data_IF_432587352278
#
_entry.id   IF_432587352278
#
_cell.length_a   1.000
_cell.length_b   1.000
_cell.length_c   1.000
_cell.angle_alpha   90.00
_cell.angle_beta   90.00
_cell.angle_gamma   90.00
#
_symmetry.space_group_name_H-M   'P 1'
#
loop_
_entity.id
_entity.type
_entity.pdbx_description
1 polymer ?
#
# COMPACT_ATOMS: atom_id res chain seq x y z
N UNK A 1 38.09 -35.13 10.87
CA UNK A 1 36.99 -34.24 11.42
C UNK A 1 36.72 -32.77 11.54
N UNK A 2 36.06 -32.33 10.38
CA UNK A 2 35.75 -30.80 9.91
C UNK A 2 34.71 -30.43 10.95
N UNK A 3 35.18 -29.09 10.79
CA UNK A 3 34.26 -28.07 12.26
C UNK A 3 33.30 -27.81 10.66
N UNK A 4 31.85 -27.82 11.31
CA UNK A 4 31.03 -27.20 10.25
C UNK A 4 31.07 -25.97 10.63
N UNK A 5 30.93 -25.34 9.40
CA UNK A 5 31.42 -23.69 9.51
C UNK A 5 29.80 -22.89 8.93
N UNK A 6 29.85 -22.29 10.10
CA UNK A 6 28.31 -21.19 11.14
C UNK A 6 28.15 -20.58 9.65
N UNK A 7 27.17 -20.95 8.99
CA UNK A 7 26.20 -20.29 8.30
C UNK A 7 25.33 -19.46 8.68
N UNK A 8 26.16 -18.14 8.46
CA UNK A 8 25.12 -16.74 9.07
C UNK A 8 24.00 -16.75 8.63
N UNK A 9 23.22 -16.62 9.49
CA UNK A 9 21.60 -16.64 9.12
C UNK A 9 21.58 -15.22 8.81
N UNK A 10 20.86 -14.69 7.50
CA UNK A 10 20.79 -13.91 7.14
C UNK A 10 19.47 -12.92 8.30
N UNK A 11 19.81 -11.88 8.77
CA UNK A 11 19.32 -11.37 9.72
C UNK A 11 18.16 -10.53 8.88
N UNK A 12 16.40 -10.83 9.19
CA UNK A 12 15.52 -10.47 8.51
C UNK A 12 15.74 -9.07 8.94
N UNK A 13 15.56 -8.00 8.67
CA UNK A 13 16.05 -6.92 9.01
C UNK A 13 14.77 -6.17 9.95
N UNK A 14 14.78 -6.22 11.13
CA UNK A 14 14.10 -5.42 11.96
C UNK A 14 13.30 -4.50 11.82
N UNK A 15 12.23 -3.95 11.94
CA UNK A 15 11.71 -2.97 11.95
C UNK A 15 11.96 -1.55 12.18
N UNK A 16 12.77 -0.93 11.03
CA UNK A 16 12.99 0.70 10.78
C UNK A 16 12.46 1.01 10.39
N UNK A 17 11.96 2.57 10.41
CA UNK A 17 11.01 3.18 9.52
C UNK A 17 11.82 3.02 8.28
N UNK A 18 10.76 2.94 6.81
CA UNK A 18 11.75 3.00 5.55
C UNK A 18 12.27 3.88 5.51
N UNK A 19 13.51 3.96 4.88
CA UNK A 19 14.32 5.35 4.39
C UNK A 19 13.30 6.44 3.74
N UNK A 20 12.97 7.65 4.05
CA UNK A 20 12.34 8.87 3.44
C UNK A 20 12.75 8.77 1.81
N UNK A 21 12.00 8.04 0.98
CA UNK A 21 11.85 7.82 -0.44
C UNK A 21 12.94 9.78 -0.77
N UNK A 22 13.48 9.98 -2.01
CA UNK A 22 13.52 11.22 -2.65
C UNK A 22 12.94 11.95 -3.19
N UNK A 23 12.69 13.40 -2.85
CA UNK A 23 11.41 14.02 -3.34
C UNK A 23 11.05 13.58 -4.64
N UNK A 24 10.06 13.74 -4.89
CA UNK A 24 9.48 13.65 -6.45
C UNK A 24 10.25 14.93 -7.07
N UNK A 25 10.61 15.10 -8.30
CA UNK A 25 11.24 15.95 -8.98
C UNK A 25 9.26 16.61 -9.52
N UNK A 26 9.39 17.85 -10.44
CA UNK A 26 7.94 18.82 -11.04
C UNK A 26 7.94 17.32 -12.61
N UNK A 27 8.96 16.87 -13.06
CA UNK A 27 8.63 15.85 -14.22
C UNK A 27 7.69 14.90 -13.56
N UNK A 28 8.58 14.03 -12.66
CA UNK A 28 7.94 12.58 -11.95
C UNK A 28 6.53 12.60 -11.71
N UNK A 29 6.58 14.02 -11.28
CA UNK A 29 4.50 14.30 -10.59
C UNK A 29 3.67 14.58 -12.03
N UNK A 30 4.48 15.26 -12.71
CA UNK A 30 3.55 15.20 -14.49
C UNK A 30 3.57 13.96 -14.97
N UNK A 31 4.03 12.98 -14.50
CA UNK A 31 3.82 11.57 -15.10
C UNK A 31 3.46 10.71 -14.63
N UNK A 32 2.97 10.87 -13.04
CA UNK A 32 2.25 10.36 -11.99
C UNK A 32 0.60 11.28 -12.18
N UNK A 33 0.42 12.49 -12.47
CA UNK A 33 -0.52 13.22 -12.76
C UNK A 33 -1.32 12.23 -14.08
N UNK A 34 -0.39 12.71 -15.03
CA UNK A 34 -0.88 12.15 -16.43
C UNK A 34 -1.35 10.70 -16.69
N UNK A 35 -0.59 9.69 -15.70
CA UNK A 35 -1.42 8.44 -15.69
C UNK A 35 -2.26 8.06 -14.78
N UNK A 36 -2.24 8.64 -13.85
CA UNK A 36 -3.23 8.50 -13.09
C UNK A 36 -4.84 8.45 -13.39
N UNK A 37 -4.84 9.57 -14.39
CA UNK A 37 -6.08 9.99 -15.12
C UNK A 37 -6.45 8.68 -15.89
N UNK A 38 -5.96 7.60 -16.19
CA UNK A 38 -6.56 6.51 -17.21
C UNK A 38 -6.60 5.62 -16.02
N UNK A 39 -5.98 5.31 -14.87
CA UNK A 39 -6.59 4.76 -13.79
C UNK A 39 -7.98 4.81 -12.86
N UNK A 40 -8.02 6.28 -13.10
CA UNK A 40 -8.88 6.90 -12.24
C UNK A 40 -9.83 6.69 -13.16
N UNK A 41 -10.33 6.89 -14.44
CA UNK A 41 -11.42 6.42 -15.44
C UNK A 41 -12.58 5.40 -14.50
N UNK A 42 -11.62 4.27 -14.81
CA UNK A 42 -12.44 3.01 -13.78
C UNK A 42 -12.25 3.36 -12.38
N UNK A 43 -11.67 4.24 -11.42
CA UNK A 43 -11.15 3.82 -10.44
C UNK A 43 -11.82 2.58 -9.34
N UNK A 44 -13.54 2.64 -9.46
CA UNK A 44 -14.25 1.60 -8.73
C UNK A 44 -13.58 0.09 -8.83
N UNK A 45 -13.33 -0.78 -10.35
CA UNK A 45 -13.20 -1.38 -10.87
C UNK A 45 -11.86 -2.41 -10.53
N UNK A 46 -11.02 -0.91 -10.93
CA UNK A 46 -9.11 -0.91 -10.87
C UNK A 46 -9.27 -0.86 -8.77
N UNK A 47 -9.93 -0.33 -8.50
CA UNK A 47 -9.47 -0.79 -7.08
C UNK A 47 -10.07 -1.79 -6.38
N UNK A 48 -11.48 -2.43 -7.07
CA UNK A 48 -11.93 -3.94 -6.80
C UNK A 48 -10.79 -4.71 -7.09
N UNK A 49 -10.71 -4.64 -8.45
CA UNK A 49 -8.98 -5.38 -8.48
C UNK A 49 -7.68 -5.52 -8.02
N UNK A 50 -7.43 -4.07 -7.48
CA UNK A 50 -6.20 -4.42 -6.22
C UNK A 50 -6.58 -4.98 -5.16
N UNK A 51 -7.34 -4.64 -4.43
CA UNK A 51 -8.17 -5.53 -3.25
C UNK A 51 -8.06 -7.08 -3.32
N UNK A 52 -8.86 -7.32 -4.78
CA UNK A 52 -9.18 -8.73 -4.81
C UNK A 52 -7.77 -9.32 -4.86
N UNK A 53 -6.74 -9.08 -5.78
CA UNK A 53 -5.10 -9.84 -6.04
C UNK A 53 -4.85 -9.42 -4.25
N UNK A 54 -5.03 -8.82 -3.73
CA UNK A 54 -4.05 -8.49 -2.24
C UNK A 54 -4.97 -9.23 -1.20
N UNK A 55 -6.04 -9.30 -1.42
CA UNK A 55 -6.66 -10.65 -0.72
C UNK A 55 -6.77 -12.03 -0.79
N UNK A 56 -6.46 -12.08 -2.08
CA UNK A 56 -6.22 -13.24 -2.61
C UNK A 56 -4.46 -14.15 -2.09
N UNK A 57 -3.66 -12.91 -2.77
CA UNK A 57 -2.81 -13.49 -1.97
C UNK A 57 -1.89 -13.41 -0.74
N UNK A 58 -3.28 -13.05 -0.08
CA UNK A 58 -2.36 -12.40 1.75
C UNK A 58 -3.94 -12.16 2.61
N UNK A 59 -4.43 -14.12 2.26
CA UNK A 59 -5.42 -14.59 3.20
C UNK A 59 -5.92 -13.77 4.75
N UNK A 60 -4.52 -13.84 5.57
CA UNK A 60 -4.71 -13.01 6.35
C UNK A 60 -4.93 -11.55 6.90
N UNK A 61 -5.21 -10.57 5.36
CA UNK A 61 -5.55 -9.27 5.55
C UNK A 61 -6.49 -9.39 6.17
N UNK A 62 -7.26 -10.18 5.10
CA UNK A 62 -9.24 -10.52 5.57
C UNK A 62 -9.47 -10.26 7.17
N UNK A 63 -8.78 -10.67 8.03
CA UNK A 63 -9.47 -10.46 9.47
C UNK A 63 -9.91 -9.15 10.24
N UNK A 64 -9.31 -8.30 9.46
CA UNK A 64 -9.92 -6.92 9.25
C UNK A 64 -11.41 -6.63 9.04
N UNK A 65 -11.68 -7.10 8.16
CA UNK A 65 -12.97 -6.74 7.51
C UNK A 65 -14.21 -8.46 7.81
N UNK A 66 -15.21 -8.27 8.68
CA UNK A 66 -15.99 -8.83 9.00
C UNK A 66 -17.22 -9.65 8.32
N UNK A 67 -17.12 -8.72 7.10
CA UNK A 67 -18.36 -9.39 5.96
C UNK A 67 -17.83 -10.21 5.16
N UNK A 68 -16.24 -9.97 4.60
CA UNK A 68 -15.58 -11.00 4.00
C UNK A 68 -14.46 -11.63 4.25
N UNK A 69 -14.37 -11.66 5.88
CA UNK A 69 -13.23 -12.48 6.49
C UNK A 69 -12.81 -13.94 5.97
N UNK A 70 -14.56 -14.69 5.68
CA UNK A 70 -14.53 -16.14 5.34
C UNK A 70 -14.52 -16.10 4.20
N UNK A 71 -14.53 -15.30 3.18
CA UNK A 71 -15.00 -15.59 1.66
C UNK A 71 -13.42 -15.99 0.75
N UNK A 72 -13.34 -17.68 0.52
CA UNK A 72 -12.41 -17.68 -0.50
C UNK A 72 -12.33 -17.31 -2.32
N UNK A 73 -13.35 -17.41 -2.52
CA UNK A 73 -13.79 -17.07 -3.79
C UNK A 73 -13.88 -15.55 -4.29
N UNK A 74 -13.25 -15.33 -5.15
CA UNK A 74 -12.54 -14.41 -5.79
C UNK A 74 -14.25 -13.35 -6.17
N UNK A 75 -15.06 -14.26 -6.60
CA UNK A 75 -16.11 -13.58 -7.44
C UNK A 75 -17.23 -13.03 -6.14
N UNK A 76 -17.02 -13.84 -5.27
CA UNK A 76 -17.85 -13.32 -3.84
C UNK A 76 -17.08 -12.35 -3.15
N UNK A 77 -16.31 -12.40 -3.01
CA UNK A 77 -15.73 -11.03 -2.69
C UNK A 77 -15.45 -9.67 -3.42
N UNK A 78 -15.46 -9.97 -5.08
CA UNK A 78 -16.05 -8.99 -5.83
C UNK A 78 -17.35 -8.42 -5.69
N UNK A 79 -18.61 -8.89 -5.04
CA UNK A 79 -19.73 -8.92 -4.83
C UNK A 79 -19.91 -7.97 -4.02
N UNK A 80 -19.10 -7.94 -2.58
CA UNK A 80 -18.79 -7.58 -1.13
C UNK A 80 -18.69 -6.29 -1.22
N UNK A 81 -20.09 -5.63 -0.81
CA UNK A 81 -20.68 -4.01 -0.20
C UNK A 81 -19.87 -3.75 0.45
N UNK A 82 -18.58 -4.24 1.10
CA UNK A 82 -17.91 -3.45 2.22
C UNK A 82 -16.53 -3.79 1.40
N UNK A 83 -15.92 -4.71 0.42
CA UNK A 83 -15.25 -4.61 -0.67
C UNK A 83 -14.82 -3.15 -1.10
N UNK A 84 -15.93 -3.25 -1.54
CA UNK A 84 -16.50 -2.42 -2.88
C UNK A 84 -15.98 -0.98 -2.71
N UNK A 85 -16.84 -0.55 -1.15
CA UNK A 85 -16.82 0.41 -0.55
C UNK A 85 -15.03 0.90 -0.01
N UNK A 86 -14.37 0.00 0.43
CA UNK A 86 -12.90 -0.01 0.65
C UNK A 86 -12.51 0.36 -0.32
N UNK A 87 -12.24 -0.44 -1.44
CA UNK A 87 -11.94 0.04 -2.58
C UNK A 87 -12.26 1.21 -3.37
N UNK A 88 -12.99 2.05 -2.93
CA UNK A 88 -13.36 3.41 -3.28
C UNK A 88 -12.77 4.67 -2.82
N UNK A 89 -12.56 4.02 -1.41
CA UNK A 89 -11.95 4.88 -0.33
C UNK A 89 -10.21 5.05 -0.39
N UNK A 90 -9.43 3.95 -0.96
CA UNK A 90 -8.63 3.58 -1.28
C UNK A 90 -8.45 4.47 -2.26
N UNK A 91 -8.93 4.26 -3.56
CA UNK A 91 -8.77 5.31 -4.83
C UNK A 91 -9.09 6.60 -4.61
N UNK A 92 -9.92 6.72 -3.91
CA UNK A 92 -10.05 8.35 -3.08
C UNK A 92 -9.32 8.85 -2.65
N UNK A 93 -8.81 8.47 -1.52
CA UNK A 93 -7.33 8.96 -0.75
C UNK A 93 -5.92 9.00 -1.48
N UNK A 94 -5.79 7.72 -2.62
CA UNK A 94 -4.64 7.87 -3.34
C UNK A 94 -5.26 9.18 -4.71
N UNK A 95 -6.06 9.17 -5.20
CA UNK A 95 -6.63 10.51 -5.92
C UNK A 95 -6.11 11.89 -5.14
N UNK A 96 -6.73 12.23 -3.97
CA UNK A 96 -6.51 13.09 -2.92
C UNK A 96 -4.92 13.22 -3.08
N UNK A 97 -4.64 12.39 -2.83
CA UNK A 97 -2.60 12.41 -3.07
C UNK A 97 -2.16 12.83 -4.17
N UNK A 98 -2.94 12.46 -5.30
CA UNK A 98 -1.89 12.62 -6.67
C UNK A 98 -2.37 13.85 -6.99
N UNK A 99 -3.54 14.31 -7.04
CA UNK A 99 -4.18 15.74 -7.15
C UNK A 99 -3.04 16.93 -6.11
N UNK A 100 -2.62 16.52 -5.44
CA UNK A 100 -2.13 17.15 -4.44
C UNK A 100 -0.51 17.44 -3.72
N UNK A 101 0.30 16.61 -5.18
CA UNK A 101 1.76 16.41 -5.29
C UNK A 101 2.76 17.48 -5.00
N UNK A 102 1.92 18.57 -5.43
CA UNK A 102 2.52 20.03 -5.01
C UNK A 102 2.48 20.33 -4.02
N UNK A 103 1.99 19.66 -2.83
CA UNK A 103 2.00 20.15 -2.00
C UNK A 103 1.68 19.71 -0.38
N UNK A 104 3.29 18.90 -0.17
CA UNK A 104 3.83 18.41 0.48
C UNK A 104 3.25 17.91 2.01
N UNK A 105 2.62 19.61 2.69
CA UNK A 105 2.14 19.63 3.70
C UNK A 105 0.54 18.85 3.81
N UNK A 106 -0.21 19.38 2.41
CA UNK A 106 -1.66 18.58 1.96
C UNK A 106 -1.39 17.21 2.03
N UNK A 107 -0.31 16.54 1.24
CA UNK A 107 -0.25 15.13 1.40
C UNK A 107 0.13 14.24 2.78
N UNK A 108 1.01 15.01 3.16
CA UNK A 108 1.63 14.60 4.71
C UNK A 108 0.28 14.55 5.55
N UNK A 109 -0.24 15.74 5.89
CA UNK A 109 -1.54 15.16 6.16
C UNK A 109 -2.81 14.13 6.00
N UNK A 110 -3.04 14.14 4.81
CA UNK A 110 -3.59 13.22 3.91
C UNK A 110 -3.41 11.78 4.71
N UNK A 111 -1.87 11.48 4.68
CA UNK A 111 -1.63 10.35 4.52
C UNK A 111 -1.35 9.99 6.11
N UNK A 112 -1.35 10.96 7.18
CA UNK A 112 -1.78 10.62 8.42
C UNK A 112 -2.54 10.54 8.87
N UNK A 113 -3.72 10.86 8.71
CA UNK A 113 -5.05 10.50 8.87
C UNK A 113 -5.49 9.03 8.74
N UNK A 114 -5.18 8.60 7.31
CA UNK A 114 -5.10 7.75 7.22
C UNK A 114 -4.20 6.52 8.03
N UNK A 115 -3.18 6.69 7.88
CA UNK A 115 -2.09 6.18 8.95
C UNK A 115 -3.15 5.85 10.51
N UNK A 116 -3.00 7.15 11.21
CA UNK A 116 -3.91 7.20 12.42
C UNK A 116 -4.88 6.14 12.37
N UNK A 117 -5.66 6.33 11.51
CA UNK A 117 -7.13 5.21 11.75
C UNK A 117 -6.73 4.00 12.04
N UNK A 118 -5.89 3.66 10.65
CA UNK A 118 -5.48 1.97 10.34
C UNK A 118 -5.23 1.69 12.01
N UNK A 119 -3.84 2.58 12.17
CA UNK A 119 -3.69 2.06 13.61
C UNK A 119 -4.33 2.05 14.61
N UNK A 120 -5.04 3.24 15.37
CA UNK A 120 -5.55 3.12 16.04
C UNK A 120 -6.98 2.50 16.38
N UNK A 121 -7.83 2.85 14.95
CA UNK A 121 -9.13 2.37 14.83
C UNK A 121 -9.06 0.95 14.72
N UNK A 122 -8.74 0.66 13.00
CA UNK A 122 -8.41 -0.86 12.57
C UNK A 122 -7.64 -1.72 13.01
N UNK A 123 -6.39 -1.70 13.79
CA UNK A 123 -5.25 -2.45 14.57
C UNK A 123 -4.90 -3.13 13.10
N UNK A 124 -4.67 -2.46 11.81
CA UNK A 124 -4.26 -3.16 10.71
C UNK A 124 -2.53 -3.23 10.87
N UNK A 125 -2.10 -4.16 10.45
CA UNK A 125 -0.83 -4.77 11.17
C UNK A 125 -0.21 -3.58 9.88
N UNK A 126 0.66 -3.07 9.87
CA UNK A 126 1.35 -1.99 8.65
C UNK A 126 2.23 -2.34 7.90
N UNK A 127 2.74 -3.78 7.61
CA UNK A 127 3.11 -4.23 7.09
C UNK A 127 2.23 -4.55 5.56
N UNK A 128 0.83 -4.67 5.70
CA UNK A 128 -0.31 -4.94 5.03
C UNK A 128 0.07 -3.69 3.81
N UNK A 129 0.62 -2.28 4.19
CA UNK A 129 0.55 -1.41 3.54
C UNK A 129 1.73 -1.22 2.28
N UNK A 130 2.50 -1.58 2.76
CA UNK A 130 3.51 -2.23 1.99
C UNK A 130 3.05 -3.24 1.19
N UNK A 131 2.86 -4.52 1.55
CA UNK A 131 2.23 -5.29 0.43
C UNK A 131 0.95 -4.73 -0.71
N UNK A 132 0.37 -3.51 -0.12
CA UNK A 132 -0.90 -3.70 -0.81
C UNK A 132 -0.03 -2.25 -2.12
N UNK A 133 0.58 -1.51 -1.64
CA UNK A 133 1.58 -0.48 -2.27
C UNK A 133 2.25 -1.50 -3.49
N UNK A 134 2.52 -2.65 -3.42
CA UNK A 134 3.56 -3.58 -4.30
C UNK A 134 2.20 -3.85 -5.35
N UNK A 135 1.27 -4.33 -4.95
CA UNK A 135 0.30 -4.89 -5.57
C UNK A 135 -0.97 -3.36 -6.52
N UNK A 136 -0.49 -2.93 -6.12
CA UNK A 136 -1.42 -1.51 -6.74
C UNK A 136 -0.62 -1.65 -8.05
N UNK A 137 1.19 -1.39 -7.72
CA UNK A 137 1.84 -1.08 -8.77
C UNK A 137 1.47 -2.37 -10.20
N UNK A 138 1.71 -3.46 -9.36
CA UNK A 138 1.33 -4.94 -10.14
C UNK A 138 0.19 -4.77 -11.07
N UNK A 139 -0.89 -4.36 -10.37
CA UNK A 139 -2.10 -4.13 -10.94
C UNK A 139 -2.18 -3.07 -12.57
N UNK A 140 -1.56 -1.92 -11.74
CA UNK A 140 -1.64 -1.01 -12.80
C UNK A 140 -1.19 -1.21 -14.19
N UNK A 141 0.06 -1.67 -13.76
CA UNK A 141 1.23 -2.16 -14.84
C UNK A 141 0.56 -3.65 -15.51
N UNK A 142 -0.11 -3.98 -15.09
CA UNK A 142 -1.02 -5.00 -16.11
C UNK A 142 -2.38 -4.67 -16.87
N UNK A 143 -2.90 -3.48 -15.95
CA UNK A 143 -4.37 -3.53 -16.72
C UNK A 143 -4.31 -1.91 -17.65
N UNK A 144 -3.08 -1.58 -17.18
CA UNK A 144 -2.54 -0.29 -18.54
C UNK A 144 -1.29 -0.30 -18.59
N UNK A 145 -0.78 -1.77 -19.52
CA UNK A 145 0.63 -1.22 -20.22
C UNK A 145 0.90 -0.86 -20.86
N UNK A 146 0.34 0.19 -21.83
CA UNK A 146 0.71 1.05 -22.81
C UNK A 146 0.80 2.57 -22.07
N UNK A 147 0.24 2.71 -20.74
CA UNK A 147 0.62 3.83 -19.75
C UNK A 147 2.12 3.46 -19.27
N UNK A 148 2.22 2.29 -18.24
CA UNK A 148 2.92 1.66 -16.80
C UNK A 148 4.09 1.23 -17.70
N UNK A 149 4.96 2.14 -19.01
CA UNK A 149 6.16 1.67 -19.19
C UNK A 149 7.07 1.48 -18.21
N UNK A 150 8.50 0.97 -18.31
CA UNK A 150 9.42 0.63 -17.10
C UNK A 150 9.37 2.38 -16.68
N UNK A 151 10.05 2.79 -17.15
CA UNK A 151 9.92 4.46 -16.67
C UNK A 151 9.35 5.14 -15.54
N UNK A 152 8.06 5.06 -15.95
CA UNK A 152 6.68 5.09 -15.24
C UNK A 152 6.75 4.34 -14.09
N UNK A 153 6.74 3.14 -14.26
CA UNK A 153 7.09 2.16 -12.67
C UNK A 153 7.97 2.64 -11.62
N UNK A 154 8.82 2.89 -12.14
CA UNK A 154 9.96 3.36 -11.30
C UNK A 154 9.39 4.83 -10.50
N UNK A 155 8.83 5.49 -11.36
CA UNK A 155 8.43 6.91 -10.80
C UNK A 155 6.88 6.59 -9.27
N UNK A 156 6.37 5.70 -10.11
CA UNK A 156 5.27 5.23 -9.21
C UNK A 156 5.60 4.37 -8.12
N UNK A 157 6.79 3.58 -8.26
CA UNK A 157 7.32 2.78 -7.50
C UNK A 157 7.87 4.00 -6.01
N UNK A 158 8.43 5.07 -6.53
CA UNK A 158 9.04 6.35 -5.64
C UNK A 158 7.59 6.94 -5.16
N UNK A 159 6.53 6.90 -5.46
CA UNK A 159 5.34 7.55 -5.03
C UNK A 159 4.81 6.91 -4.07
N UNK A 160 4.67 5.26 -4.27
CA UNK A 160 4.07 4.31 -3.25
C UNK A 160 4.68 3.93 -2.22
N UNK A 161 6.26 4.01 -2.31
CA UNK A 161 7.14 4.48 -1.52
C UNK A 161 7.01 5.14 0.16
N UNK A 162 6.86 6.78 -0.81
CA UNK A 162 6.67 8.15 -0.22
C UNK A 162 5.40 7.74 0.54
N UNK A 163 4.12 6.75 0.17
CA UNK A 163 2.79 6.40 0.61
C UNK A 163 3.17 6.04 1.49
N UNK A 164 3.89 5.05 1.69
CA UNK A 164 4.05 3.67 2.89
C UNK A 164 4.83 4.44 3.90
N UNK A 165 5.91 5.30 3.45
CA UNK A 165 7.00 6.13 4.46
C UNK A 165 5.74 6.98 5.50
N UNK A 166 5.24 7.95 4.80
CA UNK A 166 4.51 8.72 5.70
C UNK A 166 3.08 8.07 6.25
N UNK A 167 2.67 6.94 5.75
CA UNK A 167 1.63 5.96 6.19
C UNK A 167 1.95 5.11 7.87
N UNK A 168 3.25 4.34 7.54
CA UNK A 168 4.25 3.92 9.01
C UNK A 168 4.59 5.08 9.83
N UNK A 169 5.25 6.32 9.25
CA UNK A 169 5.27 7.77 10.21
C UNK A 169 4.39 7.67 11.65
N UNK A 170 3.00 7.96 10.68
CA UNK A 170 2.11 7.95 11.37
C UNK A 170 1.76 6.91 12.63
N UNK A 171 2.12 5.72 11.75
CA UNK A 171 2.30 4.78 12.88
C UNK A 171 2.91 5.09 14.63
N UNK A 172 4.01 5.25 13.94
CA UNK A 172 5.15 5.50 15.02
C UNK A 172 4.80 6.90 15.84
N UNK A 173 3.61 7.62 15.07
CA UNK A 173 3.14 9.27 16.02
C UNK A 173 2.75 8.77 16.87
N UNK A 174 1.58 7.54 16.87
CA UNK A 174 0.83 7.09 17.95
C UNK A 174 1.24 5.96 18.58
N UNK A 175 2.38 5.45 18.86
CA UNK A 175 3.14 4.56 19.66
C UNK A 175 2.49 3.20 19.34
N UNK A 176 2.44 2.87 18.01
CA UNK A 176 3.00 1.33 17.56
C UNK A 176 3.60 0.90 17.81
N UNK A 177 3.83 0.15 18.87
CA UNK A 177 4.73 -0.80 19.40
C UNK A 177 4.66 -2.11 18.48
N UNK A 178 5.82 -2.31 17.67
CA UNK A 178 5.97 -3.74 17.13
C UNK A 178 6.17 -4.44 18.12
N UNK A 179 5.43 -5.21 18.87
CA UNK A 179 5.42 -6.66 19.84
C UNK A 179 6.55 -7.69 18.62
N UNK A 180 7.57 -7.15 19.17
CA UNK A 180 8.65 -7.99 18.77
C UNK A 180 7.97 -9.48 19.32
N UNK A 181 7.62 -10.54 18.40
CA UNK A 181 6.99 -11.55 18.06
C UNK A 181 8.37 -12.46 18.85
N UNK A 182 9.11 -12.24 20.34
CA UNK A 182 9.97 -13.09 20.96
C UNK A 182 8.89 -13.53 22.33
N UNK A 183 8.14 -14.40 21.36
CA UNK A 183 7.11 -15.35 22.49
C UNK A 183 5.85 -15.55 21.50
N UNK A 184 6.27 -17.28 21.40
CA UNK A 184 6.15 -18.33 21.68
C UNK A 184 6.84 -19.54 21.16
#
# INVERSE_FOLDING_TARGET
>A
MESPRDVGGETMEHGERPERAEPLTDAEREIIQNTWVHVYENCEDVGVSVLIRFFVNFPSAKQYFSQFQDMDDPEEMERSVQLRHHARRVMSAINTVVENLHDPEKVSSVLALVGKAHAVKHKVEPMYFKILCGVMLEVFSEDFPEFFTAEVQMVWTKLLGAVYWHVTGAYTEVGWVQLSSSAV
#
